data_IF_839830691740
#
_entry.id   IF_839830691740
#
_cell.length_a   1.000
_cell.length_b   1.000
_cell.length_c   1.000
_cell.angle_alpha   90.00
_cell.angle_beta   90.00
_cell.angle_gamma   90.00
#
_symmetry.space_group_name_H-M   'P 1'
#
loop_
_entity.id
_entity.type
_entity.pdbx_description
1 polymer ?
#
# COMPACT_ATOMS: atom_id res chain seq x y z
N UNK A 1 -1.71 1.51 -11.25
CA UNK A 1 -1.22 2.63 -9.73
C UNK A 1 -0.59 4.04 -10.83
N UNK A 2 -1.91 5.29 -10.04
CA UNK A 2 -1.85 6.35 -10.33
C UNK A 2 -1.13 7.09 -9.62
N UNK A 3 -0.83 7.27 -8.26
CA UNK A 3 -0.19 7.41 -6.80
C UNK A 3 1.08 8.06 -7.78
N UNK A 4 1.83 7.14 -7.83
CA UNK A 4 3.50 7.21 -8.66
C UNK A 4 3.55 8.53 -9.47
N UNK A 5 2.03 8.52 -10.31
CA UNK A 5 2.23 9.82 -11.47
C UNK A 5 2.54 11.43 -10.97
N UNK A 6 2.46 11.30 -9.56
CA UNK A 6 2.54 12.96 -8.86
C UNK A 6 4.42 12.68 -8.87
N UNK A 7 4.63 11.70 -9.23
CA UNK A 7 6.66 12.13 -8.95
C UNK A 7 6.79 12.62 -10.23
N UNK A 8 7.21 14.19 -10.56
CA UNK A 8 7.66 14.30 -11.72
C UNK A 8 9.72 14.01 -11.25
N UNK A 9 10.40 14.11 -12.66
CA UNK A 9 11.72 13.76 -12.23
C UNK A 9 12.80 14.88 -11.77
N UNK A 10 12.18 15.70 -11.41
CA UNK A 10 12.36 16.62 -10.66
C UNK A 10 12.63 16.44 -8.81
N UNK A 11 11.44 16.01 -8.51
CA UNK A 11 10.96 15.49 -7.03
C UNK A 11 11.55 13.89 -6.97
N UNK A 12 11.94 13.50 -8.29
CA UNK A 12 12.80 12.03 -7.66
C UNK A 12 13.95 12.41 -7.53
N UNK A 13 15.05 13.20 -8.24
CA UNK A 13 15.93 13.69 -8.11
C UNK A 13 16.08 14.18 -6.50
N UNK A 14 14.98 15.09 -6.31
CA UNK A 14 15.49 16.03 -4.77
C UNK A 14 15.73 14.71 -3.91
N UNK A 15 14.45 13.82 -4.06
CA UNK A 15 14.19 12.45 -3.22
C UNK A 15 15.78 11.51 -3.06
N UNK A 16 16.35 11.37 -4.44
CA UNK A 16 17.56 11.21 -4.17
C UNK A 16 18.62 11.60 -3.40
N UNK A 17 18.70 12.73 -3.79
CA UNK A 17 19.71 13.97 -3.35
C UNK A 17 19.08 14.14 -1.59
N UNK A 18 18.31 13.91 -1.16
CA UNK A 18 17.87 13.81 0.31
C UNK A 18 18.37 12.57 1.62
N UNK A 19 19.14 11.27 -0.25
CA UNK A 19 19.48 10.20 0.60
C UNK A 19 18.61 8.73 0.34
N UNK A 20 17.23 9.51 0.25
CA UNK A 20 15.92 7.80 0.14
C UNK A 20 16.76 7.34 -1.08
N UNK A 21 16.54 6.36 -0.96
CA UNK A 21 16.34 5.24 -1.90
C UNK A 21 15.15 4.78 -2.49
N UNK A 22 15.11 5.15 -4.12
CA UNK A 22 13.75 4.26 -4.53
C UNK A 22 14.02 3.05 -5.10
N UNK A 23 13.03 2.68 -4.67
CA UNK A 23 12.92 0.85 -4.95
C UNK A 23 11.49 0.53 -6.03
N UNK A 24 11.82 0.09 -7.14
CA UNK A 24 10.47 -0.25 -7.90
C UNK A 24 9.99 -1.15 -7.88
N UNK A 25 9.21 -1.96 -6.92
CA UNK A 25 8.29 -3.30 -7.12
C UNK A 25 7.27 -3.72 -8.27
N UNK A 26 7.08 -4.76 -8.93
CA UNK A 26 6.34 -5.23 -9.80
C UNK A 26 5.12 -5.86 -9.47
N UNK A 27 4.34 -5.38 -9.85
CA UNK A 27 2.77 -6.65 -10.01
C UNK A 27 1.67 -5.77 -11.29
N UNK A 28 1.29 -6.92 -11.99
CA UNK A 28 0.78 -6.92 -12.57
C UNK A 28 -0.82 -7.00 -12.73
N UNK A 29 -1.52 -5.67 -12.88
CA UNK A 29 -2.96 -5.70 -12.32
C UNK A 29 -3.81 -6.15 -13.24
N UNK A 30 -4.62 -7.07 -12.75
CA UNK A 30 -5.76 -7.26 -13.66
C UNK A 30 -6.81 -6.66 -13.89
N UNK A 31 -7.98 -6.89 -14.42
CA UNK A 31 -9.19 -6.23 -14.68
C UNK A 31 -9.98 -6.45 -13.09
N UNK A 32 -9.65 -7.09 -12.14
CA UNK A 32 -10.33 -7.52 -10.78
C UNK A 32 -9.78 -6.20 -10.03
N UNK A 33 -8.80 -5.61 -10.62
CA UNK A 33 -8.78 -4.46 -9.29
C UNK A 33 -9.40 -3.26 -8.89
N UNK A 34 -10.41 -2.75 -9.99
CA UNK A 34 -11.25 -2.10 -10.44
C UNK A 34 -12.48 -2.31 -10.05
N UNK A 35 -13.03 -3.62 -9.70
CA UNK A 35 -13.85 -3.68 -9.58
C UNK A 35 -14.81 -3.55 -8.62
N UNK A 36 -15.85 -3.29 -8.61
CA UNK A 36 -16.96 -2.66 -7.16
C UNK A 36 -16.85 -4.20 -6.53
N UNK A 37 -17.22 -3.71 -5.30
CA UNK A 37 -17.98 -4.98 -4.33
C UNK A 37 -18.67 -5.09 -4.29
N UNK A 38 -19.14 -6.52 -4.65
CA UNK A 38 -20.66 -6.95 -5.25
C UNK A 38 -21.33 -7.63 -3.57
N UNK A 39 -20.54 -7.93 -2.98
CA UNK A 39 -20.92 -8.29 -1.46
C UNK A 39 -21.46 -7.64 -0.56
N UNK A 40 -22.53 -7.65 0.50
CA UNK A 40 -23.40 -6.77 1.41
C UNK A 40 -22.13 -7.63 2.68
N UNK A 41 -21.60 -8.34 2.33
CA UNK A 41 -20.64 -9.57 3.38
C UNK A 41 -19.55 -9.33 2.84
N UNK A 42 -18.48 -8.63 3.74
CA UNK A 42 -17.16 -8.09 3.10
C UNK A 42 -16.11 -9.01 3.17
N UNK A 43 -16.69 -10.38 4.30
CA UNK A 43 -15.93 -11.53 4.81
C UNK A 43 -15.60 -12.26 3.31
N UNK A 44 -17.15 -12.30 2.54
CA UNK A 44 -16.96 -13.09 1.57
C UNK A 44 -16.52 -12.22 0.26
N UNK A 45 -15.77 -11.31 0.55
CA UNK A 45 -15.32 -10.76 -0.85
C UNK A 45 -14.02 -11.34 -1.27
N UNK A 46 -13.82 -12.23 -2.09
CA UNK A 46 -12.38 -12.44 -2.85
C UNK A 46 -12.17 -11.64 -4.02
N UNK A 47 -10.60 -11.33 -3.59
CA UNK A 47 -9.95 -10.37 -4.46
C UNK A 47 -9.09 -11.32 -5.31
N UNK A 48 -9.62 -10.79 -6.65
CA UNK A 48 -8.65 -11.07 -7.92
C UNK A 48 -7.03 -10.78 -7.24
N UNK A 49 -6.64 -12.53 -7.75
CA UNK A 49 -5.35 -12.86 -7.37
C UNK A 49 -4.58 -11.95 -8.54
N UNK A 50 -3.80 -11.08 -8.45
CA UNK A 50 -2.58 -10.71 -9.15
C UNK A 50 -1.42 -11.18 -9.07
N UNK A 51 -0.33 -10.97 -10.25
CA UNK A 51 1.21 -11.34 -10.17
C UNK A 51 1.68 -10.12 -9.67
N UNK A 52 2.57 -10.38 -8.48
CA UNK A 52 3.59 -9.20 -8.39
C UNK A 52 4.91 -9.96 -7.66
N UNK A 53 6.32 -9.56 -7.99
CA UNK A 53 7.31 -9.56 -7.88
C UNK A 53 8.03 -8.83 -6.96
N UNK A 54 8.88 -9.82 -6.03
CA UNK A 54 10.11 -8.41 -5.07
C UNK A 54 11.35 -9.39 -5.23
N UNK A 55 12.14 -8.76 -5.67
CA UNK A 55 13.65 -9.66 -5.90
C UNK A 55 14.45 -9.17 -4.68
N UNK A 56 15.37 -10.52 -4.73
CA UNK A 56 16.50 -10.28 -3.47
C UNK A 56 16.81 -9.21 -3.22
N UNK A 57 17.63 -8.31 -4.51
CA UNK A 57 18.00 -7.03 -4.00
C UNK A 57 17.40 -5.71 -3.40
N UNK A 58 15.86 -5.85 -4.24
CA UNK A 58 14.72 -5.18 -3.49
C UNK A 58 14.86 -5.48 -2.34
N UNK A 59 14.51 -6.41 -1.75
CA UNK A 59 14.45 -6.98 -0.03
C UNK A 59 15.20 -6.85 0.59
N UNK A 60 16.22 -6.83 0.04
CA UNK A 60 17.73 -6.24 1.00
C UNK A 60 17.31 -4.95 0.87
N UNK A 61 17.53 -4.14 -0.13
CA UNK A 61 17.28 -2.46 -0.01
C UNK A 61 16.33 -2.16 1.05
N UNK A 62 15.11 -2.93 1.07
CA UNK A 62 13.73 -2.42 1.48
C UNK A 62 14.05 -3.06 3.22
N UNK A 63 14.77 -3.96 3.47
CA UNK A 63 14.86 -4.31 5.14
C UNK A 63 16.11 -3.79 5.40
N UNK A 64 16.72 -3.04 4.94
CA UNK A 64 18.01 -2.23 5.31
C UNK A 64 16.96 -0.95 5.98
N UNK A 65 16.46 -0.03 5.68
CA UNK A 65 15.67 0.93 5.10
C UNK A 65 15.08 1.18 6.75
N UNK A 66 15.08 2.05 7.49
CA UNK A 66 14.93 2.91 8.58
C UNK A 66 13.21 2.80 8.42
N UNK A 67 12.79 3.34 7.22
CA UNK A 67 11.01 3.70 7.18
C UNK A 67 11.06 3.09 5.60
N UNK A 68 9.65 2.67 5.38
CA UNK A 68 9.40 1.91 4.09
C UNK A 68 8.12 2.74 3.98
N UNK A 69 8.87 3.72 2.47
CA UNK A 69 6.90 4.46 2.35
C UNK A 69 6.63 4.08 0.79
N UNK A 70 5.28 3.33 0.90
CA UNK A 70 5.06 2.86 -0.37
C UNK A 70 3.95 4.18 -1.41
N UNK A 71 4.34 3.92 -2.75
CA UNK A 71 3.90 4.88 -3.35
C UNK A 71 2.92 4.05 -4.42
N UNK A 72 1.25 4.55 -3.39
CA UNK A 72 0.32 3.63 -3.81
C UNK A 72 0.26 2.16 -2.85
N UNK A 73 -1.30 2.06 -3.08
CA UNK A 73 -1.85 1.15 -2.60
C UNK A 73 -1.13 -0.72 -3.16
N UNK A 74 -1.22 -0.61 -4.60
CA UNK A 74 -0.88 -1.66 -5.08
C UNK A 74 0.44 -2.10 -5.09
N UNK A 75 1.40 -0.86 -4.59
CA UNK A 75 2.91 -1.59 -4.12
C UNK A 75 2.93 -1.85 -2.73
N UNK A 76 2.10 -1.02 -1.92
CA UNK A 76 1.81 -1.82 -0.42
C UNK A 76 0.95 -3.29 -0.57
N UNK A 77 0.08 -3.24 -1.61
CA UNK A 77 -0.25 -4.59 -1.16
C UNK A 77 0.89 -5.62 -1.55
N UNK A 78 1.59 -5.50 -2.49
CA UNK A 78 2.96 -6.18 -2.92
C UNK A 78 3.53 -6.40 -1.73
N UNK A 79 4.28 -5.34 -0.73
CA UNK A 79 5.38 -5.34 0.01
C UNK A 79 4.46 -6.29 1.25
N UNK A 80 3.10 -5.79 1.71
CA UNK A 80 2.43 -6.69 2.69
C UNK A 80 2.62 -8.32 2.40
N UNK A 81 2.24 -8.34 0.97
CA UNK A 81 2.35 -9.98 0.68
C UNK A 81 3.72 -10.64 0.94
N UNK A 82 4.25 -9.51 0.63
CA UNK A 82 5.93 -10.35 0.98
C UNK A 82 5.93 -10.30 2.79
N UNK A 83 5.76 -9.41 3.37
CA UNK A 83 5.21 -9.34 5.22
C UNK A 83 4.99 -10.57 5.19
N UNK A 84 3.99 -11.05 5.21
CA UNK A 84 2.83 -12.10 5.19
C UNK A 84 3.68 -14.01 4.93
N UNK A 85 4.02 -13.31 4.15
CA UNK A 85 5.13 -14.96 3.86
C UNK A 85 6.23 -14.88 4.30
N UNK A 86 6.31 -13.51 4.91
CA UNK A 86 7.80 -14.04 5.63
C UNK A 86 7.53 -14.16 7.51
N UNK A 87 6.27 -13.78 7.81
CA UNK A 87 5.64 -14.82 9.19
C UNK A 87 5.17 -16.12 8.86
N UNK A 88 4.98 -16.47 7.49
CA UNK A 88 4.71 -17.89 8.02
C UNK A 88 6.10 -19.11 8.06
N UNK A 89 7.14 -18.23 8.23
CA UNK A 89 8.58 -18.36 8.09
C UNK A 89 8.67 -19.13 9.64
N UNK A 90 9.33 -20.04 10.31
CA UNK A 90 10.36 -20.51 11.28
C UNK A 90 10.39 -19.31 12.24
N UNK A 91 10.42 -19.31 13.59
CA UNK A 91 10.60 -17.66 14.04
C UNK A 91 11.86 -17.86 13.91
N UNK A 92 13.16 -19.00 13.87
CA UNK A 92 14.38 -18.80 14.21
C UNK A 92 15.01 -18.23 12.22
N UNK A 93 14.23 -17.69 11.36
CA UNK A 93 14.18 -17.28 10.40
C UNK A 93 13.35 -15.68 10.07
N UNK A 94 12.38 -15.43 11.49
CA UNK A 94 11.96 -14.29 11.00
C UNK A 94 12.50 -13.23 11.46
N UNK A 95 13.61 -12.54 10.46
CA UNK A 95 14.47 -11.51 10.93
C UNK A 95 14.59 -10.16 9.87
N UNK A 96 13.52 -10.34 8.90
CA UNK A 96 13.17 -9.33 7.63
C UNK A 96 11.87 -9.12 8.08
N UNK A 97 11.84 -7.60 7.59
CA UNK A 97 10.55 -7.02 6.89
C UNK A 97 9.76 -7.46 5.87
N UNK A 98 10.41 -7.81 4.88
CA UNK A 98 10.11 -8.21 3.50
C UNK A 98 10.78 -9.37 3.12
N UNK A 99 10.19 -10.41 2.40
CA UNK A 99 11.30 -11.59 1.48
C UNK A 99 10.59 -11.46 0.21
N UNK A 100 11.98 -11.73 -0.24
CA UNK A 100 11.87 -11.83 -1.98
C UNK A 100 10.85 -13.04 -2.35
N UNK A 101 9.85 -12.78 -3.09
CA UNK A 101 9.26 -13.50 -3.87
C UNK A 101 8.62 -13.00 -5.70
N UNK A 102 8.18 -14.07 -6.40
CA UNK A 102 7.76 -13.73 -7.40
C UNK A 102 6.41 -15.03 -7.81
N UNK A 103 5.17 -14.60 -7.44
CA UNK A 103 3.73 -15.36 -7.25
C UNK A 103 2.41 -14.12 -7.20
N UNK A 104 1.51 -14.75 -7.25
CA UNK A 104 0.64 -14.19 -6.99
C UNK A 104 -0.02 -13.36 -5.65
N UNK A 105 -1.00 -12.64 -5.60
CA UNK A 105 -1.61 -12.11 -4.42
C UNK A 105 -3.05 -11.54 -4.29
N UNK A 106 -3.25 -12.40 -3.27
CA UNK A 106 -5.03 -12.07 -3.86
C UNK A 106 -5.00 -11.14 -1.97
N UNK A 107 -4.33 -10.83 -1.37
CA UNK A 107 -4.16 -9.90 -0.25
C UNK A 107 -5.51 -8.96 0.06
N UNK A 108 -6.62 -9.19 1.39
CA UNK A 108 -7.40 -8.06 0.72
C UNK A 108 -7.28 -7.69 2.47
N UNK A 109 -6.61 -6.55 2.34
CA UNK A 109 -6.56 -5.55 3.45
C UNK A 109 -7.50 -5.27 4.04
N UNK A 110 -8.13 -5.10 5.29
CA UNK A 110 -9.13 -4.38 6.04
C UNK A 110 -8.22 -4.30 7.58
N UNK A 111 -9.66 -3.20 8.32
CA UNK A 111 -9.26 -2.58 9.33
C UNK A 111 -9.26 -4.12 10.13
N UNK A 112 -8.26 -3.84 11.25
CA UNK A 112 -7.43 -4.79 12.21
C UNK A 112 -6.46 -5.45 11.32
N UNK A 113 -5.81 -5.33 10.02
CA UNK A 113 -5.05 -6.06 9.30
C UNK A 113 -3.41 -5.22 10.40
N UNK A 114 -2.75 -6.46 10.82
CA UNK A 114 -1.16 -6.01 11.20
C UNK A 114 -0.42 -6.05 10.02
N UNK A 115 -0.01 -4.43 9.97
CA UNK A 115 0.99 -3.99 8.92
C UNK A 115 2.74 -4.19 9.26
N UNK A 116 3.25 -5.12 8.50
CA UNK A 116 4.54 -5.49 8.78
C UNK A 116 5.91 -4.64 8.22
N UNK A 117 5.23 -4.40 6.92
CA UNK A 117 6.26 -3.85 5.01
C UNK A 117 6.37 -2.15 5.54
N UNK A 118 5.13 -2.07 5.35
CA UNK A 118 5.19 -0.23 5.83
C UNK A 118 4.81 0.41 6.31
N UNK A 119 5.36 1.70 6.46
CA UNK A 119 5.60 2.64 7.77
C UNK A 119 4.37 4.11 6.89
N UNK A 120 4.94 4.12 5.75
CA UNK A 120 4.39 5.41 5.22
C UNK A 120 3.84 4.99 3.67
N UNK A 121 2.25 5.59 3.62
CA UNK A 121 1.58 5.08 2.34
C UNK A 121 1.18 6.59 1.57
N UNK A 122 1.87 6.86 0.36
CA UNK A 122 1.37 7.79 -0.75
C UNK A 122 0.59 7.48 -1.33
N UNK A 123 -0.90 7.79 -1.26
CA UNK A 123 -1.93 7.57 -2.74
C UNK A 123 -3.09 8.43 -2.56
N UNK A 124 -3.39 7.99 -3.89
CA UNK A 124 -4.75 9.21 -4.03
C UNK A 124 -6.21 8.68 -3.22
N UNK A 125 -6.70 10.09 -3.40
CA UNK A 125 -8.43 9.38 -2.37
C UNK A 125 -9.24 8.82 -3.32
N UNK A 126 -9.49 7.82 -2.33
CA UNK A 126 -10.32 6.61 -3.18
C UNK A 126 -12.10 7.06 -2.73
N UNK A 127 -12.74 6.08 -3.78
CA UNK A 127 -14.53 5.95 -3.25
C UNK A 127 -14.88 5.94 -1.85
N UNK A 128 -15.59 6.34 -1.20
CA UNK A 128 -16.52 5.85 -0.09
C UNK A 128 -16.94 4.56 -0.44
N UNK A 129 -16.61 3.25 0.74
CA UNK A 129 -16.91 2.17 0.20
C UNK A 129 -16.41 0.96 -0.74
N UNK A 130 -14.95 1.80 -0.84
CA UNK A 130 -14.16 0.83 -1.90
C UNK A 130 -13.11 -0.13 -0.72
N UNK A 131 -13.02 -1.06 -1.72
CA UNK A 131 -12.07 -1.86 -1.11
C UNK A 131 -10.85 -0.95 -0.80
N UNK A 132 -9.80 0.54 -1.19
CA UNK A 132 -8.91 0.94 -1.18
C UNK A 132 -9.37 2.01 -0.33
N UNK A 133 -10.48 2.31 -0.23
CA UNK A 133 -10.55 3.01 1.54
C UNK A 133 -10.17 2.00 2.63
N UNK A 134 -11.10 1.36 2.18
CA UNK A 134 -10.72 -0.03 3.66
C UNK A 134 -9.47 0.16 3.62
N UNK A 135 -8.47 -0.39 2.92
CA UNK A 135 -6.90 -0.83 2.89
C UNK A 135 -6.24 0.90 3.69
N UNK A 136 -6.75 1.97 2.96
CA UNK A 136 -6.05 3.44 4.06
C UNK A 136 -6.73 3.38 5.28
N UNK A 137 -8.07 2.79 5.53
CA UNK A 137 -8.56 3.02 6.72
C UNK A 137 -7.81 1.67 7.81
N UNK A 138 -7.51 0.79 7.56
CA UNK A 138 -6.79 -0.12 7.90
C UNK A 138 -5.58 0.54 8.65
N UNK A 139 -4.86 1.07 7.25
CA UNK A 139 -3.24 2.16 7.25
C UNK A 139 -3.22 2.94 8.66
N UNK A 140 -4.13 4.03 8.39
CA UNK A 140 -4.19 4.97 8.85
C UNK A 140 -5.52 5.47 10.10
N UNK A 141 -6.16 4.37 10.40
CA UNK A 141 -7.36 4.67 10.93
C UNK A 141 -8.60 5.05 10.65
N UNK A 142 -9.63 4.47 10.83
CA UNK A 142 -10.74 4.86 10.09
C UNK A 142 -11.53 6.57 10.24
N UNK A 143 -11.20 6.79 11.85
CA UNK A 143 -11.87 8.07 12.23
C UNK A 143 -10.81 9.37 11.64
N UNK A 144 -9.54 9.00 11.50
CA UNK A 144 -8.56 9.73 10.93
C UNK A 144 -8.82 9.83 9.34
N UNK A 145 -9.44 8.75 8.71
CA UNK A 145 -9.55 8.47 7.28
C UNK A 145 -11.05 9.67 7.33
N UNK A 146 -11.66 9.22 7.84
CA UNK A 146 -13.51 10.14 8.01
C UNK A 146 -12.65 11.66 7.80
N UNK A 147 -11.78 12.00 9.04
CA UNK A 147 -11.98 13.61 9.03
C UNK A 147 -10.85 14.29 7.94
N UNK A 148 -9.57 13.49 7.47
CA UNK A 148 -9.01 13.55 6.16
C UNK A 148 -10.04 13.73 5.18
N UNK A 149 -11.16 12.86 4.87
CA UNK A 149 -12.01 12.99 3.47
C UNK A 149 -12.68 13.82 3.88
N UNK A 150 -13.56 14.82 5.31
CA UNK A 150 -14.11 15.81 5.17
C UNK A 150 -13.63 16.95 5.04
N UNK A 151 -12.30 17.22 5.50
CA UNK A 151 -11.47 18.12 4.71
C UNK A 151 -11.59 18.52 3.59
N UNK A 152 -10.90 16.92 3.09
CA UNK A 152 -10.44 17.41 1.23
C UNK A 152 -11.93 17.53 0.57
N UNK A 153 -13.23 17.23 0.75
CA UNK A 153 -14.48 17.45 0.88
C UNK A 153 -14.70 19.27 0.81
N UNK A 154 -14.39 19.42 1.71
CA UNK A 154 -14.49 20.89 2.28
C UNK A 154 -13.84 22.12 1.38
N UNK A 155 -12.52 21.46 1.28
CA UNK A 155 -11.65 22.19 1.02
C UNK A 155 -11.40 21.84 -1.01
N UNK A 156 -12.18 21.27 -1.46
CA UNK A 156 -12.83 21.13 -2.92
C UNK A 156 -11.86 19.99 -3.26
N UNK A 157 -10.56 19.31 -2.53
CA UNK A 157 -9.60 18.54 -3.18
C UNK A 157 -10.12 17.61 -4.69
N UNK A 158 -9.57 17.25 -5.56
CA UNK A 158 -9.55 16.38 -6.76
C UNK A 158 -9.54 15.13 -6.05
N UNK A 159 -10.78 14.01 -6.27
CA UNK A 159 -10.43 12.96 -6.01
C UNK A 159 -10.02 11.80 -6.94
N UNK A 160 -9.76 10.60 -7.03
CA UNK A 160 -9.69 9.29 -7.75
C UNK A 160 -8.51 9.55 -8.30
N UNK A 161 -8.15 8.91 -9.56
CA UNK A 161 -6.90 8.11 -10.12
C UNK A 161 -6.01 9.82 -10.86
N UNK A 162 -6.73 10.39 -11.02
CA UNK A 162 -5.89 11.68 -11.59
C UNK A 162 -6.65 13.01 -10.28
N UNK A 163 -6.80 12.97 -9.32
CA UNK A 163 -6.58 13.95 -8.19
C UNK A 163 -5.82 13.99 -7.57
N UNK A 164 -5.98 14.73 -6.71
CA UNK A 164 -4.65 14.98 -5.67
C UNK A 164 -4.13 14.06 -4.62
N UNK A 165 -3.34 13.56 -4.07
CA UNK A 165 -2.98 12.63 -2.95
C UNK A 165 -3.00 13.12 -1.58
N UNK A 166 -2.57 12.07 -0.75
CA UNK A 166 -2.65 12.23 0.55
C UNK A 166 -1.39 10.88 0.77
N UNK A 167 -0.50 11.83 2.09
CA UNK A 167 0.20 11.18 2.83
C UNK A 167 -0.14 10.58 4.15
N UNK A 168 0.01 9.21 4.24
CA UNK A 168 -0.75 8.21 5.64
C UNK A 168 0.35 8.11 6.52
N UNK A 169 0.32 7.95 7.52
CA UNK A 169 1.31 7.26 8.30
C UNK A 169 0.67 5.93 9.17
N UNK A 170 1.67 5.27 9.29
CA UNK A 170 1.00 3.66 10.18
C UNK A 170 0.66 4.41 11.39
N UNK A 171 -1.02 4.26 11.51
CA UNK A 171 -1.55 3.92 13.19
C UNK A 171 -1.45 2.58 13.76
N UNK A 172 -0.22 2.90 14.77
CA UNK A 172 -0.20 1.72 16.16
C UNK A 172 -1.30 1.07 16.43
N UNK A 173 -1.68 -0.34 16.47
CA UNK A 173 -2.35 -0.89 16.72
C UNK A 173 -2.94 -0.69 18.43
N UNK A 174 -3.95 0.30 18.82
CA UNK A 174 -3.65 0.56 20.23
C UNK A 174 -4.40 -1.08 20.98
#
# INVERSE_FOLDING_TARGET
PTAGLHFTPELMDEIARRGAQIVKVTLHVGAGTWMPVKTEDLTQHKMHSEWCQITPAQADIINNANRVIAVGTTSMRTLESAAIRNCALPESERHRRVVPFCDTTDIFITPGYAFGAVDVLLTNFHLPKSTLFMLVSAFAGLDEMKAAYAHAVAEKYRFFSYGDCCLLFKKDVQ
#
